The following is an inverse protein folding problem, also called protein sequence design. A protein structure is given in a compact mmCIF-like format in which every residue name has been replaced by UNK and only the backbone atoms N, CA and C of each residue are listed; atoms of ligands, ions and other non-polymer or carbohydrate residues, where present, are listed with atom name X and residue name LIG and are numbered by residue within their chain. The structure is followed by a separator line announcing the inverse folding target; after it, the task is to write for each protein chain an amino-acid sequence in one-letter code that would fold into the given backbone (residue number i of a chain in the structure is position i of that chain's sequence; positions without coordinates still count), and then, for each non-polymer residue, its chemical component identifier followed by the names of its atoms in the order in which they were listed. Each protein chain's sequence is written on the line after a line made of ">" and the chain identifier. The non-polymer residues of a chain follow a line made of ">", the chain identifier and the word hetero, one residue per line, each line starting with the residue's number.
data_IF_103969886729
#
_entry.id   IF_103969886729
#
_cell.length_a   1.000
_cell.length_b   1.000
_cell.length_c   1.000
_cell.angle_alpha   90.00
_cell.angle_beta   90.00
_cell.angle_gamma   90.00
#
_symmetry.space_group_name_H-M   'P 1'
#
loop_
_entity.id
_entity.type
_entity.pdbx_description
1 polymer ?
#
# COMPACT_ATOMS: atom_id res chain seq x y z
N UNK A 1 7.40 13.12 5.98
CA UNK A 1 6.61 12.61 6.45
C UNK A 1 6.42 11.31 7.16
N UNK A 2 5.54 10.88 8.25
CA UNK A 2 5.70 10.08 9.06
C UNK A 2 4.42 9.40 8.16
N UNK A 3 4.18 8.04 8.24
CA UNK A 3 3.88 6.94 7.45
C UNK A 3 2.96 6.22 8.66
N UNK A 4 1.84 6.29 8.62
CA UNK A 4 0.66 5.13 9.50
C UNK A 4 0.38 4.42 8.65
N UNK A 5 0.34 2.64 8.92
CA UNK A 5 -0.35 2.00 8.35
C UNK A 5 -1.53 1.71 8.85
N UNK A 6 -2.43 1.59 8.75
CA UNK A 6 -4.18 1.38 9.09
C UNK A 6 -4.32 0.13 9.76
N UNK A 7 -5.43 -0.41 10.35
CA UNK A 7 -5.25 -1.45 10.66
C UNK A 7 -5.80 -2.51 10.02
N UNK A 8 -6.59 -1.37 8.84
CA UNK A 8 -7.27 -2.22 7.25
C UNK A 8 -5.74 -2.75 6.23
N UNK A 9 -4.51 -1.74 5.80
CA UNK A 9 -3.81 -1.86 5.86
C UNK A 9 -2.91 -2.99 6.28
N UNK A 10 -2.50 -3.27 7.70
CA UNK A 10 -1.81 -4.38 8.04
C UNK A 10 -2.59 -5.93 8.03
N UNK A 11 -4.01 -5.99 8.32
CA UNK A 11 -4.45 -6.79 7.59
C UNK A 11 -4.47 -7.34 6.08
N UNK A 12 -4.69 -6.66 5.27
CA UNK A 12 -4.68 -6.58 3.70
C UNK A 12 -3.15 -7.36 4.08
N UNK A 13 -1.66 -7.05 4.68
CA UNK A 13 -0.64 -6.99 4.24
C UNK A 13 -0.42 -8.49 4.93
N UNK A 14 -1.25 -9.14 5.83
CA UNK A 14 -0.77 -10.07 6.23
C UNK A 14 -1.50 -10.83 5.80
N UNK A 15 -2.44 -10.87 4.80
CA UNK A 15 -3.60 -11.92 3.86
C UNK A 15 -2.51 -12.07 3.14
N UNK A 16 -1.97 -11.09 2.31
CA UNK A 16 -0.66 -11.29 1.52
C UNK A 16 0.61 -12.01 1.55
N UNK A 17 1.02 -11.74 2.83
CA UNK A 17 2.11 -12.89 3.05
C UNK A 17 1.03 -14.11 3.06
N UNK A 18 0.45 -14.34 4.12
CA UNK A 18 -0.24 -15.77 4.47
C UNK A 18 -0.60 -16.61 2.78
N UNK A 19 -0.98 -15.89 1.95
CA UNK A 19 -1.28 -16.23 0.38
C UNK A 19 -0.04 -16.66 -0.04
N UNK A 20 1.18 -16.04 -0.32
CA UNK A 20 2.54 -16.17 -0.71
C UNK A 20 2.85 -17.53 -0.06
N UNK A 21 2.99 -16.89 1.31
CA UNK A 21 3.82 -18.23 2.21
C UNK A 21 2.99 -19.37 2.21
N UNK A 22 1.89 -19.89 1.45
CA UNK A 22 1.46 -21.75 1.00
C UNK A 22 2.60 -21.92 0.30
N UNK A 23 2.89 -20.93 -0.85
CA UNK A 23 3.56 -21.48 -1.90
C UNK A 23 5.45 -21.34 -0.99
N UNK A 24 5.88 -19.97 -0.21
CA UNK A 24 6.98 -20.01 -0.33
C UNK A 24 6.52 -18.87 0.89
N UNK A 25 7.35 -19.01 2.00
CA UNK A 25 7.49 -18.12 2.99
C UNK A 25 8.94 -16.93 2.38
N UNK A 26 9.87 -17.79 2.19
CA UNK A 26 10.86 -16.59 1.53
C UNK A 26 10.44 -15.86 0.63
N UNK A 27 9.38 -15.73 -0.20
CA UNK A 27 9.04 -14.80 -0.83
C UNK A 27 7.94 -13.63 -0.34
N UNK A 28 6.91 -14.61 0.88
CA UNK A 28 6.02 -13.92 1.28
C UNK A 28 6.81 -12.79 2.06
N UNK A 29 8.49 -13.15 2.68
CA UNK A 29 9.13 -12.06 3.31
C UNK A 29 9.57 -10.69 2.62
N UNK A 30 9.66 -11.67 1.37
CA UNK A 30 10.71 -10.32 0.23
C UNK A 30 9.40 -9.24 0.22
N UNK A 31 7.79 -10.02 -0.10
CA UNK A 31 6.97 -9.17 -0.93
C UNK A 31 6.81 -7.96 0.28
N UNK A 32 6.68 -8.56 1.64
CA UNK A 32 5.69 -7.93 2.95
C UNK A 32 7.45 -6.48 2.77
N UNK A 33 8.79 -6.95 2.65
CA UNK A 33 10.15 -6.08 2.80
C UNK A 33 9.47 -4.97 1.53
N UNK A 34 9.48 -5.70 0.16
CA UNK A 34 9.50 -4.06 -0.76
C UNK A 34 8.29 -3.34 -0.50
N UNK A 35 7.26 -4.13 -0.65
CA UNK A 35 5.71 -2.86 0.15
C UNK A 35 6.20 -2.07 1.49
N UNK A 36 7.07 -2.48 2.22
CA UNK A 36 6.64 -1.57 3.10
C UNK A 36 7.92 -0.45 2.95
N UNK A 37 9.00 -1.03 2.51
CA UNK A 37 10.04 -0.20 2.16
C UNK A 37 9.33 0.63 0.73
N UNK A 38 8.19 0.52 -0.36
CA UNK A 38 8.00 1.20 -1.06
C UNK A 38 6.88 2.25 -0.03
N UNK A 39 6.48 1.97 0.67
CA UNK A 39 5.71 3.18 1.84
C UNK A 39 6.45 4.13 2.49
N UNK A 40 8.17 3.71 2.69
CA UNK A 40 8.70 4.51 3.39
C UNK A 40 9.53 5.70 2.64
N UNK A 41 9.14 5.68 0.97
CA UNK A 41 9.08 6.27 0.04
C UNK A 41 8.22 7.35 -0.20
N UNK A 42 7.04 6.77 0.12
CA UNK A 42 6.04 7.83 -0.35
C UNK A 42 5.60 9.09 0.54
N UNK A 43 6.59 8.45 2.32
CA UNK A 43 6.57 9.35 3.37
C UNK A 43 7.94 10.60 3.24
N UNK A 44 8.94 9.84 2.01
CA UNK A 44 9.20 11.05 1.64
C UNK A 44 9.24 11.61 0.41
N UNK A 45 8.29 11.31 -0.39
CA UNK A 45 7.60 12.19 -1.23
C UNK A 45 6.27 11.94 -1.64
N UNK A 46 5.63 12.31 -0.66
CA UNK A 46 3.99 12.07 -0.47
C UNK A 46 3.22 12.41 -1.95
N UNK A 47 3.30 13.03 -2.55
CA UNK A 47 2.98 13.38 -4.17
C UNK A 47 3.09 12.65 -5.06
N UNK A 48 3.85 11.30 -4.90
CA UNK A 48 4.64 10.77 -5.90
C UNK A 48 3.66 9.70 -6.29
N UNK A 49 2.86 9.57 -5.95
CA UNK A 49 1.51 8.47 -6.32
C UNK A 49 0.83 9.35 -7.47
N UNK A 50 0.21 8.30 -8.30
CA UNK A 50 -1.04 9.18 -8.70
C UNK A 50 -2.29 9.43 -7.66
N UNK A 51 -4.08 9.86 -8.64
CA UNK A 51 -5.01 9.80 -7.87
C UNK A 51 -5.07 8.30 -8.41
N UNK A 52 -6.15 8.05 -7.52
CA UNK A 52 -6.84 6.64 -7.51
C UNK A 52 -7.86 6.44 -8.59
N UNK A 53 -7.96 6.05 -9.49
CA UNK A 53 -9.34 6.14 -10.47
C UNK A 53 -10.59 5.75 -9.97
N UNK A 54 -10.36 5.36 -8.61
CA UNK A 54 -12.03 4.87 -8.19
C UNK A 54 -12.11 5.93 -6.96
N UNK A 55 -11.33 7.17 -7.47
CA UNK A 55 -12.11 8.32 -6.03
C UNK A 55 -11.55 9.56 -6.59
N UNK A 56 -12.31 10.03 -6.95
CA UNK A 56 -12.27 11.60 -7.04
C UNK A 56 -11.90 12.72 -5.80
N UNK A 57 -10.40 12.50 -5.16
CA UNK A 57 -9.73 13.02 -4.39
C UNK A 57 -8.24 13.44 -4.97
N UNK A 58 -7.84 14.16 -4.52
CA UNK A 58 -6.40 14.99 -4.54
C UNK A 58 -5.48 14.59 -3.71
N UNK A 59 -6.07 13.47 -1.99
CA UNK A 59 -5.79 13.51 -0.85
C UNK A 59 -5.67 12.07 -1.02
N UNK A 60 -6.05 11.18 -2.17
CA UNK A 60 -6.18 9.42 -1.98
C UNK A 60 -5.29 9.09 -3.27
N UNK A 61 -4.50 8.62 -3.18
CA UNK A 61 -3.08 8.41 -4.11
C UNK A 61 -2.79 7.31 -3.96
N UNK A 62 -2.47 6.88 -5.21
CA UNK A 62 -1.65 5.07 -5.18
C UNK A 62 -0.34 4.90 -5.71
N UNK A 63 0.64 4.13 -5.45
CA UNK A 63 1.83 3.87 -6.32
C UNK A 63 1.60 2.22 -6.09
N UNK A 64 2.16 1.97 -7.47
CA UNK A 64 2.68 0.52 -8.00
C UNK A 64 3.71 0.20 -7.40
N UNK A 65 3.60 -1.25 -7.12
CA UNK A 65 4.81 -2.07 -6.62
C UNK A 65 4.14 -3.44 -6.66
N UNK A 66 4.62 -3.61 -8.00
CA UNK A 66 3.54 -5.01 -8.50
C UNK A 66 4.09 -6.30 -8.36
N UNK A 67 2.98 -7.14 -7.85
CA UNK A 67 1.34 -6.79 -8.72
C UNK A 67 0.55 -6.28 -7.67
N UNK A 68 1.08 -5.55 -6.91
CA UNK A 68 0.17 -4.92 -5.92
C UNK A 68 0.11 -3.13 -6.15
N UNK A 69 -0.97 -2.85 -5.36
CA UNK A 69 -1.07 -1.24 -5.35
C UNK A 69 -1.32 -0.40 -4.20
N UNK A 70 -0.36 0.05 -3.24
CA UNK A 70 -0.22 0.76 -2.11
C UNK A 70 -1.85 2.39 -2.28
N UNK A 71 -2.60 1.91 -1.43
CA UNK A 71 -3.80 2.82 -1.64
C UNK A 71 -3.37 4.06 -0.67
N UNK A 72 -2.71 4.93 -0.45
CA UNK A 72 -2.63 6.29 0.93
C UNK A 72 -3.79 7.44 0.88
N UNK A 73 -3.54 7.84 2.11
CA UNK A 73 -4.08 9.35 1.98
C UNK A 73 -3.28 10.37 2.59
N UNK A 74 -2.75 11.45 2.05
CA UNK A 74 -2.02 12.72 2.47
C UNK A 74 -2.68 13.63 3.87
N UNK A 75 -2.29 13.53 4.41
CA UNK A 75 -2.71 14.76 5.84
C UNK A 75 -1.97 15.45 5.92
N UNK A 76 -1.93 16.72 6.98
CA UNK A 76 -1.04 17.89 6.84
C UNK A 76 0.56 17.47 7.21
N UNK A 77 0.59 16.22 7.98
CA UNK A 77 1.66 15.67 8.58
C UNK A 77 1.97 14.45 8.53
N UNK A 78 1.03 13.41 7.99
CA UNK A 78 1.29 12.21 8.19
C UNK A 78 0.96 11.98 6.98
N UNK A 79 1.20 10.84 6.72
CA UNK A 79 0.17 9.61 5.52
C UNK A 79 -0.30 8.83 6.07
N UNK A 80 -1.36 8.17 5.35
CA UNK A 80 -2.07 6.70 6.28
C UNK A 80 -1.98 6.07 5.12
N UNK A 81 -1.44 4.71 5.00
CA UNK A 81 -1.93 3.57 4.48
C UNK A 81 -3.19 3.07 4.43
N UNK A 82 -3.58 3.23 3.38
CA UNK A 82 -5.43 2.68 3.93
C UNK A 82 -5.11 1.31 3.25
N UNK A 83 -4.78 0.46 2.38
CA UNK A 83 -5.01 -0.29 1.64
C UNK A 83 -3.84 -0.81 0.55
N UNK A 84 -3.58 -1.84 0.71
CA UNK A 84 -2.79 -2.87 -0.38
C UNK A 84 -3.27 -4.03 -0.68
N UNK A 85 -3.69 -3.88 -2.29
CA UNK A 85 -4.68 -4.55 -3.38
C UNK A 85 -4.14 -5.22 -4.70
N UNK A 86 -4.17 -6.22 -4.96
CA UNK A 86 -3.82 -6.44 -6.26
C UNK A 86 -3.63 -5.42 -6.93
N UNK A 87 -3.23 -5.22 -7.98
CA UNK A 87 -3.47 -4.18 -9.21
C UNK A 87 -4.35 -4.84 -9.86
N UNK A 88 -4.99 -5.60 -10.16
CA UNK A 88 -6.05 -6.30 -10.77
C UNK A 88 -7.54 -6.17 -10.16
N UNK A 89 -7.80 -5.68 -9.00
CA UNK A 89 -9.37 -5.90 -8.21
C UNK A 89 -9.25 -4.32 -8.35
N UNK A 90 -10.86 -4.14 -8.46
CA UNK A 90 -11.29 -2.82 -8.40
C UNK A 90 -11.08 -2.71 -6.89
N UNK A 91 -10.95 -1.22 -6.17
CA UNK A 91 -10.66 -0.94 -5.11
C UNK A 91 -11.88 -1.11 -4.04
N UNK A 92 -11.93 -1.49 -3.58
CA UNK A 92 -13.08 -1.86 -2.05
C UNK A 92 -12.48 -1.31 -0.76
N UNK A 93 -12.64 0.35 -0.43
CA UNK A 93 -12.14 0.47 1.00
C UNK A 93 -13.13 0.30 2.28
#
# INVERSE_FOLDING_TARGET
>A
MNVNWTENAIQRLLGIYEYIAQDSPFYAERMVDRLTRRSEQIGAFPHSGRMVPEYSSVDIREVIEAPYRIIYRTKQDQIDVLAVVHGARLLSL
#
